data_IF_554469564940
#
_entry.id   IF_554469564940
#
_cell.length_a   1.000
_cell.length_b   1.000
_cell.length_c   1.000
_cell.angle_alpha   90.00
_cell.angle_beta   90.00
_cell.angle_gamma   90.00
#
_symmetry.space_group_name_H-M   'P 1'
#
loop_
_entity.id
_entity.type
_entity.pdbx_description
1 polymer ?
#
# COMPACT_ATOMS: atom_id res chain seq x y z
N UNK A 1 43.67 14.85 -0.17
CA UNK A 1 44.38 14.56 -1.31
C UNK A 1 45.81 14.63 -1.30
N UNK A 2 46.56 13.95 -1.70
CA UNK A 2 48.05 14.66 -2.15
C UNK A 2 48.60 13.32 -3.27
N UNK A 3 50.29 13.79 -3.34
CA UNK A 3 50.94 12.70 -4.48
C UNK A 3 50.75 11.51 -3.93
N UNK A 4 50.41 10.95 -2.55
CA UNK A 4 51.11 9.48 -2.02
C UNK A 4 49.27 8.99 -1.62
N UNK A 5 48.42 9.65 -1.63
CA UNK A 5 47.08 9.40 -1.12
C UNK A 5 46.09 10.42 -0.80
N UNK A 6 45.10 9.79 -0.63
CA UNK A 6 43.60 10.10 0.08
C UNK A 6 43.18 9.81 1.12
N UNK A 7 42.91 11.03 2.05
CA UNK A 7 42.27 10.70 3.42
C UNK A 7 40.77 11.06 3.13
N UNK A 8 39.90 10.09 3.57
CA UNK A 8 38.07 10.33 3.29
C UNK A 8 37.69 10.08 4.70
N UNK A 9 36.58 11.32 5.15
CA UNK A 9 35.59 11.59 6.10
C UNK A 9 34.42 11.19 5.61
N UNK A 10 33.23 10.72 6.45
CA UNK A 10 31.78 10.58 5.14
C UNK A 10 30.46 9.99 6.33
N UNK A 11 30.18 11.16 6.82
CA UNK A 11 28.99 11.24 7.89
C UNK A 11 27.69 10.32 7.49
N UNK A 12 27.33 9.26 7.83
CA UNK A 12 26.10 8.74 7.30
C UNK A 12 25.20 8.47 8.24
N UNK A 13 23.62 8.19 8.07
CA UNK A 13 22.80 8.07 8.74
C UNK A 13 22.05 6.79 8.25
N UNK A 14 21.40 6.08 8.46
CA UNK A 14 20.94 5.31 8.34
C UNK A 14 19.68 3.92 8.93
N UNK A 15 18.49 4.36 8.28
CA UNK A 15 16.89 4.09 8.59
C UNK A 15 16.87 2.85 9.00
N UNK A 16 17.44 1.92 8.44
CA UNK A 16 17.58 0.56 8.58
C UNK A 16 18.99 0.45 7.88
N UNK A 17 19.05 -1.45 8.34
CA UNK A 17 20.15 -2.03 7.81
C UNK A 17 20.40 -1.58 6.01
N UNK A 18 21.80 -1.65 5.82
CA UNK A 18 22.06 -1.15 4.81
C UNK A 18 23.60 -0.86 4.39
N UNK A 19 23.91 -1.07 2.59
CA UNK A 19 25.33 -1.17 2.47
C UNK A 19 25.86 0.52 2.40
N UNK A 20 26.94 0.78 2.56
CA UNK A 20 28.05 1.81 2.12
C UNK A 20 28.87 1.60 1.03
N UNK A 21 28.50 2.30 0.69
CA UNK A 21 30.07 2.01 -0.39
C UNK A 21 31.16 3.35 -0.33
N UNK A 22 32.22 2.61 0.15
CA UNK A 22 33.62 3.74 0.44
C UNK A 22 34.03 4.46 -0.61
N UNK A 23 34.97 5.28 -0.94
CA UNK A 23 35.73 5.33 -1.93
C UNK A 23 36.70 4.55 -2.32
N UNK A 24 36.97 3.98 -3.59
CA UNK A 24 38.12 3.30 -3.95
C UNK A 24 37.51 2.16 -5.08
N UNK A 25 38.47 1.38 -5.30
CA UNK A 25 38.21 0.01 -6.14
C UNK A 25 39.41 -0.77 -5.92
N UNK A 26 39.81 -1.92 -6.91
CA UNK A 26 40.52 -2.81 -6.55
C UNK A 26 41.79 -2.57 -6.31
N UNK A 27 42.51 -1.68 -7.21
CA UNK A 27 43.66 -0.71 -7.41
C UNK A 27 43.82 0.16 -6.13
N UNK A 28 42.92 1.17 -5.81
CA UNK A 28 43.26 1.60 -4.41
C UNK A 28 42.24 1.69 -3.64
N UNK A 29 42.14 0.36 -2.83
CA UNK A 29 41.64 -0.17 -1.95
C UNK A 29 41.55 0.64 -0.79
N UNK A 30 40.91 1.01 0.15
CA UNK A 30 40.52 1.38 1.25
C UNK A 30 41.45 0.91 2.56
N UNK A 31 42.42 1.42 3.09
CA UNK A 31 43.04 1.13 4.59
C UNK A 31 42.67 2.20 5.75
N UNK A 32 43.01 1.48 6.76
CA UNK A 32 42.80 1.88 8.61
C UNK A 32 41.23 3.03 8.19
N UNK A 33 40.19 1.84 7.91
CA UNK A 33 39.23 2.02 7.71
C UNK A 33 38.51 2.18 9.29
N UNK A 34 38.04 3.21 9.90
CA UNK A 34 37.32 2.83 11.18
C UNK A 34 35.67 3.73 11.25
N UNK A 35 35.16 2.73 11.68
CA UNK A 35 33.56 3.81 12.01
C UNK A 35 33.60 3.98 13.46
N UNK A 36 33.03 5.45 13.67
CA UNK A 36 33.24 6.03 15.14
C UNK A 36 34.74 5.58 15.76
N UNK A 37 35.33 5.76 15.10
CA UNK A 37 37.00 5.81 15.56
C UNK A 37 37.59 4.29 15.81
N UNK A 38 36.38 3.02 16.22
CA UNK A 38 37.00 2.06 16.25
C UNK A 38 37.46 1.27 14.28
N UNK A 39 38.28 0.92 14.48
CA UNK A 39 38.77 -0.20 13.45
C UNK A 39 37.61 -1.21 12.74
N UNK A 40 37.51 -0.99 11.17
CA UNK A 40 36.24 -1.75 10.54
C UNK A 40 36.49 -2.88 9.51
N UNK A 41 36.30 -4.09 9.62
CA UNK A 41 36.35 -4.68 8.48
C UNK A 41 35.47 -4.59 7.32
N UNK A 42 35.92 -3.97 6.26
CA UNK A 42 35.35 -4.09 4.74
C UNK A 42 35.10 -5.20 4.16
N UNK A 43 34.44 -5.38 3.48
CA UNK A 43 33.75 -6.49 2.02
C UNK A 43 33.72 -5.74 1.24
N UNK A 44 33.41 -6.76 -0.02
CA UNK A 44 33.86 -6.57 -1.24
C UNK A 44 32.06 -6.56 -1.93
N UNK A 45 31.28 -5.41 -2.67
CA UNK A 45 30.40 -5.21 -3.36
C UNK A 45 30.73 -5.03 -4.73
N UNK A 46 30.35 -5.67 -5.66
CA UNK A 46 30.78 -5.65 -7.43
C UNK A 46 31.86 -4.73 -7.62
N UNK A 47 32.70 -5.39 -7.03
CA UNK A 47 34.16 -4.39 -6.99
C UNK A 47 34.69 -3.45 -6.41
N UNK A 48 33.62 -2.91 -5.60
CA UNK A 48 33.98 -1.75 -4.38
C UNK A 48 33.90 -2.18 -2.97
N UNK A 49 34.87 -1.45 -1.84
CA UNK A 49 34.89 -1.53 -1.00
C UNK A 49 33.73 -1.08 -0.18
N UNK A 50 33.05 -1.52 0.83
CA UNK A 50 31.90 -1.64 1.21
C UNK A 50 31.76 -1.88 2.63
N UNK A 51 30.51 -1.78 3.05
CA UNK A 51 30.65 -1.68 4.79
C UNK A 51 28.91 -2.11 5.02
N UNK A 52 28.43 -3.20 5.57
CA UNK A 52 27.30 -3.38 5.86
C UNK A 52 27.42 -3.22 7.00
N UNK A 53 26.09 -1.97 7.47
CA UNK A 53 25.75 -1.59 8.80
C UNK A 53 24.22 -1.56 8.96
N UNK A 54 24.18 -1.84 10.84
CA UNK A 54 22.64 -1.94 11.22
C UNK A 54 22.51 -0.13 10.95
N UNK A 55 20.74 0.06 11.36
CA UNK A 55 20.42 1.45 11.60
C UNK A 55 20.84 1.94 12.29
N UNK A 56 21.31 3.00 12.07
CA UNK A 56 22.20 4.46 13.02
C UNK A 56 22.76 5.28 12.31
N UNK A 57 23.75 6.23 13.23
CA UNK A 57 24.58 7.15 12.84
C UNK A 57 26.50 6.62 12.58
N UNK A 58 26.75 7.09 11.90
CA UNK A 58 28.26 6.69 11.81
C UNK A 58 29.40 7.72 11.27
N UNK A 59 30.30 8.27 11.71
CA UNK A 59 31.45 8.30 10.83
C UNK A 59 32.36 7.80 10.89
N UNK A 60 32.09 7.66 9.35
CA UNK A 60 33.65 7.19 8.96
C UNK A 60 34.61 7.39 8.07
N UNK A 61 35.64 6.61 8.36
CA UNK A 61 36.97 7.30 7.81
C UNK A 61 37.98 6.37 7.36
N UNK A 62 38.91 7.15 6.52
CA UNK A 62 39.50 5.57 5.89
C UNK A 62 40.38 6.46 5.01
N UNK A 63 41.55 5.59 4.44
CA UNK A 63 42.77 6.41 4.12
C UNK A 63 43.30 5.20 2.48
N UNK A 64 43.54 5.85 1.52
CA UNK A 64 44.03 5.14 0.16
C UNK A 64 45.45 5.74 -0.33
N UNK A 65 46.01 4.67 -0.36
CA UNK A 65 47.14 4.84 -0.91
C UNK A 65 47.11 4.62 -2.47
N UNK A 66 48.24 5.50 -3.11
CA UNK A 66 48.67 5.17 -4.53
C UNK A 66 50.18 5.54 -4.73
N UNK A 67 50.83 5.11 -5.50
CA UNK A 67 52.00 5.76 -6.01
C UNK A 67 52.39 6.70 -7.42
N UNK A 68 50.91 6.84 -7.63
CA UNK A 68 50.67 8.13 -8.47
C UNK A 68 48.90 8.61 -8.73
N UNK A 69 48.97 9.62 -8.65
CA UNK A 69 47.25 9.94 -8.65
C UNK A 69 46.80 9.44 -9.57
N UNK A 70 45.35 8.59 -9.37
CA UNK A 70 44.83 8.19 -10.50
C UNK A 70 43.76 9.53 -11.20
N UNK A 71 43.35 9.33 -12.48
CA UNK A 71 42.59 10.24 -12.92
C UNK A 71 41.23 10.25 -12.76
N UNK A 72 40.79 9.28 -11.63
CA UNK A 72 39.22 9.22 -11.04
C UNK A 72 39.07 8.21 -9.75
N UNK A 73 38.60 8.41 -8.92
CA UNK A 73 38.04 7.75 -7.86
C UNK A 73 36.91 7.63 -7.60
N UNK A 74 35.94 5.70 -7.89
CA UNK A 74 34.88 5.92 -7.32
C UNK A 74 34.33 6.24 -6.39
N UNK A 75 33.37 6.65 -6.15
CA UNK A 75 32.55 6.88 -4.39
C UNK A 75 31.13 6.01 -4.67
N UNK A 76 30.13 6.25 -3.43
CA UNK A 76 29.02 5.61 -3.96
C UNK A 76 28.27 6.80 -4.60
N UNK A 77 27.44 6.47 -5.93
CA UNK A 77 26.58 7.21 -6.58
C UNK A 77 25.46 8.11 -5.81
N UNK A 78 25.03 7.15 -4.67
CA UNK A 78 24.57 8.34 -3.99
C UNK A 78 25.10 9.64 -3.22
N UNK A 79 26.53 9.70 -3.32
CA UNK A 79 27.07 10.87 -2.48
C UNK A 79 27.17 11.87 -3.47
N UNK A 80 26.02 13.04 -3.28
CA UNK A 80 25.80 14.12 -3.97
C UNK A 80 26.47 15.49 -3.64
N UNK A 81 27.29 15.57 -2.14
CA UNK A 81 28.02 16.80 -1.42
C UNK A 81 29.71 15.82 -1.34
N UNK A 82 30.20 16.54 -2.04
CA UNK A 82 31.83 15.88 -1.39
C UNK A 82 32.67 17.31 -1.61
N UNK A 83 33.50 17.64 -0.50
CA UNK A 83 34.34 18.72 -0.69
C UNK A 83 35.59 18.24 -0.53
N UNK A 84 36.65 18.25 -1.90
CA UNK A 84 37.75 17.64 -2.25
C UNK A 84 38.68 19.16 -2.29
N UNK A 85 40.05 18.02 -0.80
CA UNK A 85 40.97 19.17 -0.69
C UNK A 85 42.49 18.69 -1.64
N UNK A 86 43.06 19.76 -2.44
CA UNK A 86 44.51 18.83 -2.59
C UNK A 86 45.47 19.59 -1.76
N UNK A 87 46.11 19.33 -1.19
CA UNK A 87 47.20 20.12 -0.26
C UNK A 87 46.72 20.99 0.64
N UNK A 88 45.40 20.57 1.06
CA UNK A 88 44.73 21.19 1.93
C UNK A 88 43.68 22.60 1.35
N UNK A 89 43.95 22.77 0.35
CA UNK A 89 43.32 23.59 -0.52
C UNK A 89 42.18 23.61 -1.19
N UNK A 90 40.81 24.14 -0.88
CA UNK A 90 40.08 23.32 -2.05
C UNK A 90 40.00 23.42 -3.54
N UNK A 91 39.24 22.05 -4.09
CA UNK A 91 39.39 21.85 -5.30
C UNK A 91 38.17 21.77 -6.25
N UNK A 92 37.47 22.31 -7.26
CA UNK A 92 35.99 22.06 -7.76
C UNK A 92 35.96 20.22 -8.11
N UNK A 93 34.93 19.60 -7.73
CA UNK A 93 34.63 18.56 -7.78
C UNK A 93 33.91 18.32 -8.81
N UNK A 94 34.04 17.11 -9.67
CA UNK A 94 33.46 16.41 -10.74
C UNK A 94 33.25 15.30 -10.31
N UNK A 95 31.81 14.87 -9.84
CA UNK A 95 31.37 13.37 -10.21
C UNK A 95 30.49 13.02 -11.30
N UNK A 96 30.84 12.27 -12.10
CA UNK A 96 29.70 11.94 -12.78
C UNK A 96 28.52 11.13 -12.52
N UNK A 97 27.61 10.17 -13.47
CA UNK A 97 26.58 9.80 -13.07
C UNK A 97 26.53 8.34 -12.47
N UNK A 98 28.01 7.72 -12.49
CA UNK A 98 28.38 6.33 -12.29
C UNK A 98 28.96 6.69 -11.01
N UNK A 99 29.24 7.31 -10.49
CA UNK A 99 30.02 7.95 -9.22
C UNK A 99 31.46 7.91 -9.41
N UNK A 100 32.22 8.31 -10.54
CA UNK A 100 33.52 8.61 -10.53
C UNK A 100 33.66 10.00 -10.31
N UNK A 101 34.62 10.35 -9.18
CA UNK A 101 34.97 11.70 -8.56
C UNK A 101 36.46 11.90 -9.20
N UNK A 102 36.69 12.52 -10.65
CA UNK A 102 37.85 12.99 -10.99
C UNK A 102 38.89 13.71 -10.07
N UNK A 103 40.00 13.38 -10.26
CA UNK A 103 40.58 13.76 -9.34
C UNK A 103 41.92 14.78 -10.20
N UNK A 104 41.73 14.26 -11.38
CA UNK A 104 42.78 15.43 -12.67
C UNK A 104 42.08 16.63 -13.18
N UNK A 105 42.69 17.79 -13.31
CA UNK A 105 41.65 18.62 -13.98
C UNK A 105 41.61 18.32 -15.47
N UNK A 106 39.97 18.45 -15.81
CA UNK A 106 39.94 18.56 -17.39
C UNK A 106 39.65 19.95 -17.43
N UNK A 107 40.17 20.08 -18.80
CA UNK A 107 40.34 21.40 -19.68
C UNK A 107 38.62 22.09 -19.66
N UNK A 108 38.90 23.26 -19.51
CA UNK A 108 37.66 24.22 -19.22
C UNK A 108 36.94 23.63 -20.66
N UNK A 109 35.82 22.89 -20.20
CA UNK A 109 34.89 22.92 -21.34
C UNK A 109 33.03 22.82 -21.34
N UNK A 110 33.28 23.05 -19.60
CA UNK A 110 31.76 22.79 -18.51
C UNK A 110 31.46 24.00 -18.00
N UNK A 111 31.30 25.14 -18.46
CA UNK A 111 30.92 26.00 -17.83
C UNK A 111 30.38 27.09 -17.90
N UNK A 112 29.23 26.55 -18.92
CA UNK A 112 28.25 27.30 -19.18
C UNK A 112 26.65 26.60 -18.63
N UNK A 113 26.66 25.00 -18.45
CA UNK A 113 25.63 24.71 -18.12
C UNK A 113 24.93 25.04 -16.62
N UNK A 114 25.90 25.79 -15.62
CA UNK A 114 25.57 25.85 -13.80
C UNK A 114 25.19 27.13 -13.94
N UNK A 115 24.95 27.99 -14.33
CA UNK A 115 24.54 29.54 -14.02
C UNK A 115 23.28 29.69 -13.02
N UNK A 116 22.49 29.04 -13.34
CA UNK A 116 20.90 29.12 -13.22
C UNK A 116 20.55 27.52 -12.21
N UNK A 117 20.34 27.72 -10.81
CA UNK A 117 20.23 26.65 -10.22
C UNK A 117 18.22 26.69 -10.28
N UNK A 118 17.73 25.49 -10.81
CA UNK A 118 16.29 25.53 -11.02
C UNK A 118 16.01 24.21 -10.48
N UNK A 119 14.83 24.10 -9.85
CA UNK A 119 14.22 23.25 -9.65
C UNK A 119 12.67 22.94 -9.84
N UNK A 120 12.26 21.95 -10.58
CA UNK A 120 10.61 21.52 -10.91
C UNK A 120 10.33 20.03 -10.28
N UNK A 121 9.58 20.95 -9.36
CA UNK A 121 8.89 19.28 -8.68
C UNK A 121 7.70 19.12 -8.96
N UNK A 122 6.99 17.63 -9.09
CA UNK A 122 5.55 17.09 -9.88
C UNK A 122 5.70 16.27 -8.47
N UNK A 123 4.41 16.13 -8.29
CA UNK A 123 3.88 15.61 -6.94
C UNK A 123 2.45 14.67 -7.15
N UNK A 124 2.75 13.60 -7.45
CA UNK A 124 1.37 12.54 -7.33
C UNK A 124 1.58 11.42 -6.08
N UNK A 125 0.18 11.58 -5.48
CA UNK A 125 -0.46 10.95 -4.94
C UNK A 125 -1.48 9.64 -4.81
N UNK A 126 -0.96 8.49 -4.79
CA UNK A 126 -2.34 7.60 -4.50
C UNK A 126 -2.89 7.18 -3.50
N UNK A 127 -4.22 7.55 -2.68
CA UNK A 127 -4.70 7.14 -1.38
C UNK A 127 -5.39 6.10 -1.95
N UNK A 128 -5.14 4.88 -1.06
CA UNK A 128 -5.95 3.32 -0.87
C UNK A 128 -6.48 3.73 0.10
N UNK A 129 -7.86 3.08 -0.04
CA UNK A 129 -9.26 3.09 1.13
C UNK A 129 -8.83 1.66 1.63
N UNK A 130 -7.86 1.75 2.71
CA UNK A 130 -7.25 0.26 3.25
C UNK A 130 -7.40 1.04 4.64
N UNK A 131 -7.40 -0.40 5.71
CA UNK A 131 -7.37 -0.69 6.79
C UNK A 131 -5.97 -0.63 7.48
N UNK A 132 -4.82 -0.27 7.78
CA UNK A 132 -5.20 1.24 7.69
C UNK A 132 -4.76 1.87 6.31
N UNK A 133 -5.32 3.10 6.51
CA UNK A 133 -5.21 4.15 5.15
C UNK A 133 -4.01 4.03 4.74
N UNK A 134 -3.47 3.86 3.06
CA UNK A 134 -2.21 4.24 2.79
C UNK A 134 -2.26 5.01 1.73
N UNK A 135 -1.18 5.49 1.42
CA UNK A 135 -0.58 6.76 0.83
C UNK A 135 0.90 6.46 -0.08
N UNK A 136 0.47 6.13 -1.55
CA UNK A 136 1.80 6.25 -1.89
C UNK A 136 2.20 7.57 -2.64
N UNK A 137 3.11 7.79 -2.15
CA UNK A 137 3.80 9.33 -3.15
C UNK A 137 4.50 9.24 -3.91
N UNK A 138 4.71 9.60 -5.11
CA UNK A 138 5.64 9.62 -6.17
C UNK A 138 6.09 11.18 -6.37
N UNK A 139 7.16 11.36 -6.29
CA UNK A 139 7.75 13.01 -6.66
C UNK A 139 8.86 12.55 -7.97
N UNK A 140 8.56 13.21 -8.79
CA UNK A 140 9.22 13.66 -10.25
C UNK A 140 10.48 15.34 -10.34
N UNK A 141 11.47 15.23 -9.99
CA UNK A 141 12.15 15.83 -9.77
C UNK A 141 13.07 16.20 -10.95
N UNK A 142 13.14 17.65 -11.66
CA UNK A 142 13.78 18.10 -12.41
C UNK A 142 14.95 19.04 -11.81
N UNK A 143 16.06 18.31 -11.49
CA UNK A 143 17.00 19.54 -11.05
C UNK A 143 18.16 20.31 -12.23
N UNK A 144 18.69 21.03 -12.00
CA UNK A 144 19.69 22.04 -12.62
C UNK A 144 20.33 22.56 -11.86
N UNK A 145 21.84 23.00 -12.19
CA UNK A 145 22.48 23.68 -12.02
C UNK A 145 23.59 23.33 -10.63
N UNK A 146 24.10 23.45 -9.74
CA UNK A 146 25.33 22.92 -8.59
C UNK A 146 24.52 22.09 -7.88
N UNK A 147 25.46 21.13 -7.29
CA UNK A 147 24.69 19.83 -5.98
C UNK A 147 24.66 20.70 -5.07
N UNK A 148 23.58 20.78 -4.21
CA UNK A 148 23.42 21.38 -3.35
C UNK A 148 21.94 20.74 -2.16
N UNK A 149 21.83 20.67 -1.17
CA UNK A 149 20.96 20.39 -0.11
C UNK A 149 20.04 21.10 -0.01
N UNK A 150 18.83 20.13 -0.67
CA UNK A 150 17.49 21.20 -0.76
C UNK A 150 16.49 20.71 0.40
N UNK A 151 15.54 21.38 1.41
CA UNK A 151 14.42 20.91 2.08
C UNK A 151 13.07 21.50 0.86
N UNK A 152 12.73 20.02 0.82
CA UNK A 152 11.02 20.01 0.18
C UNK A 152 9.90 19.71 1.02
N UNK A 153 8.88 20.59 0.81
CA UNK A 153 7.60 20.54 1.11
C UNK A 153 7.11 19.60 2.36
N UNK A 154 5.66 19.16 2.01
CA UNK A 154 5.30 18.32 2.90
C UNK A 154 5.18 16.82 2.15
N UNK A 155 6.53 15.76 2.16
CA UNK A 155 5.80 14.69 1.57
C UNK A 155 5.40 13.89 2.38
N UNK A 156 5.38 13.92 3.52
CA UNK A 156 4.56 13.41 4.58
C UNK A 156 3.84 13.95 4.99
N UNK A 157 2.63 13.50 4.90
CA UNK A 157 1.41 14.46 5.82
C UNK A 157 1.29 13.90 7.40
N UNK A 158 0.96 15.31 7.86
CA UNK A 158 0.58 14.75 9.44
C UNK A 158 -0.35 13.35 9.32
N UNK A 159 -0.23 13.05 10.64
CA UNK A 159 -0.52 11.79 11.04
C UNK A 159 -0.54 10.15 10.06
N UNK A 160 0.78 10.55 9.41
CA UNK A 160 1.18 9.21 8.82
C UNK A 160 2.17 8.85 8.72
N UNK A 161 2.60 7.08 8.74
CA UNK A 161 4.03 6.90 8.99
C UNK A 161 4.72 5.97 8.03
N UNK A 162 6.03 6.64 7.35
CA UNK A 162 6.36 6.15 6.45
C UNK A 162 6.75 4.64 6.78
N UNK A 163 6.36 3.51 5.55
CA UNK A 163 6.31 2.63 5.24
C UNK A 163 7.45 1.53 4.12
N UNK A 164 7.65 2.76 3.41
CA UNK A 164 8.54 2.48 2.46
C UNK A 164 9.65 4.15 1.67
N UNK A 165 10.42 3.95 1.58
CA UNK A 165 11.28 4.70 1.02
C UNK A 165 12.20 4.31 -0.07
N UNK A 166 12.01 5.08 -1.50
CA UNK A 166 12.91 4.69 -2.43
C UNK A 166 13.45 5.86 -3.19
N UNK A 167 14.59 6.35 -2.58
CA UNK A 167 15.46 7.56 -3.52
C UNK A 167 16.74 6.85 -4.10
N UNK A 168 17.21 7.65 -5.23
CA UNK A 168 18.34 7.59 -6.04
C UNK A 168 19.09 8.59 -5.46
N UNK A 169 18.59 9.30 -5.01
CA UNK A 169 19.50 10.59 -4.48
C UNK A 169 19.71 10.35 -2.43
N UNK A 170 20.42 10.57 -1.66
CA UNK A 170 20.55 10.73 -0.68
C UNK A 170 19.46 12.11 0.35
N UNK A 171 18.29 11.11 0.77
CA UNK A 171 17.50 11.84 1.15
C UNK A 171 16.97 11.30 2.19
N UNK A 172 15.47 11.95 2.93
CA UNK A 172 14.89 11.50 4.24
C UNK A 172 14.04 12.35 4.09
N UNK A 173 12.88 11.44 5.09
CA UNK A 173 12.09 13.16 5.58
C UNK A 173 12.30 13.03 6.88
N UNK A 174 11.93 14.21 6.77
CA UNK A 174 12.08 15.06 8.40
C UNK A 174 11.19 15.00 9.56
N UNK A 175 11.37 14.94 10.79
CA UNK A 175 10.37 14.86 11.88
C UNK A 175 8.88 15.71 11.62
N UNK A 176 9.20 16.92 10.77
CA UNK A 176 8.33 17.91 10.05
C UNK A 176 7.27 17.18 8.72
N UNK A 177 7.72 15.99 8.27
CA UNK A 177 7.34 15.77 7.10
C UNK A 177 7.84 15.91 5.87
N UNK A 178 8.61 17.26 6.00
CA UNK A 178 9.27 17.44 4.90
C UNK A 178 10.82 16.52 4.33
N UNK A 179 10.78 16.34 2.58
CA UNK A 179 11.66 15.84 2.62
C UNK A 179 13.56 16.44 2.19
N UNK A 180 14.14 16.04 2.67
CA UNK A 180 15.32 16.79 2.70
C UNK A 180 16.38 15.67 1.49
N UNK A 181 16.62 16.78 0.51
CA UNK A 181 17.44 15.81 -0.33
C UNK A 181 19.05 16.22 -0.24
N UNK A 182 19.80 15.56 -0.76
CA UNK A 182 21.14 16.27 -1.58
C UNK A 182 20.75 16.20 -2.86
N UNK A 183 20.40 17.20 -3.47
CA UNK A 183 20.21 17.51 -5.15
C UNK A 183 21.08 17.63 -5.91
N UNK A 184 21.52 16.64 -6.83
CA UNK A 184 22.56 17.13 -8.42
C UNK A 184 21.35 17.42 -9.44
N UNK A 185 22.18 18.03 -10.54
CA UNK A 185 21.24 17.97 -11.95
C UNK A 185 21.12 16.88 -12.71
N UNK A 186 19.91 16.68 -13.41
CA UNK A 186 19.44 15.44 -13.66
C UNK A 186 17.90 15.14 -13.16
N UNK A 187 17.00 14.70 -14.16
CA UNK A 187 15.49 13.61 -13.62
C UNK A 187 15.78 13.00 -12.46
N UNK A 188 15.16 12.60 -11.34
CA UNK A 188 15.01 11.73 -10.34
C UNK A 188 13.70 11.50 -9.97
N UNK A 189 12.97 10.19 -9.78
CA UNK A 189 12.15 9.79 -9.11
C UNK A 189 12.29 9.38 -7.35
N UNK A 190 11.56 9.89 -6.76
CA UNK A 190 11.29 9.58 -5.61
C UNK A 190 10.11 8.61 -4.95
N UNK A 191 9.89 7.73 -4.60
CA UNK A 191 8.78 7.18 -4.04
C UNK A 191 8.67 6.83 -2.47
N UNK A 192 8.05 7.18 -1.71
CA UNK A 192 7.31 6.74 -0.78
C UNK A 192 5.81 6.82 -0.26
N UNK A 193 6.27 5.12 0.56
CA UNK A 193 4.48 4.80 0.68
C UNK A 193 4.69 5.30 2.40
N UNK A 194 3.22 5.21 2.80
CA UNK A 194 2.81 5.60 3.98
C UNK A 194 1.30 5.12 4.29
N UNK A 195 1.35 5.01 5.53
CA UNK A 195 0.76 4.76 6.53
C UNK A 195 -0.50 5.74 6.66
N UNK A 196 -1.66 5.96 7.02
CA UNK A 196 -2.40 7.00 8.36
C UNK A 196 -2.50 5.99 9.67
N UNK A 197 -2.54 6.87 10.23
CA UNK A 197 -2.67 6.11 12.39
C UNK A 197 -3.89 6.68 12.47
N UNK A 198 -4.53 7.30 11.68
CA UNK A 198 -6.38 6.86 11.55
C UNK A 198 -6.94 6.92 10.64
N UNK A 199 -8.12 6.75 10.74
CA UNK A 199 -9.33 6.97 9.58
C UNK A 199 -9.54 8.26 9.17
N UNK A 200 -8.38 9.37 8.43
CA UNK A 200 -8.72 10.19 8.26
C UNK A 200 -9.82 10.12 7.09
N UNK A 201 -10.58 11.12 7.12
CA UNK A 201 -11.98 11.25 6.47
C UNK A 201 -11.50 12.64 5.69
N UNK A 202 -10.62 13.65 6.11
CA UNK A 202 -10.53 14.65 5.25
C UNK A 202 -8.94 14.92 4.90
N UNK A 203 -8.13 14.78 3.78
CA UNK A 203 -6.94 15.02 3.27
C UNK A 203 -6.75 16.67 2.59
N UNK A 204 -5.80 17.36 2.89
CA UNK A 204 -5.35 18.11 2.57
C UNK A 204 -3.75 18.23 1.82
N UNK A 205 -3.40 18.88 0.59
CA UNK A 205 -1.93 19.27 0.59
C UNK A 205 -1.30 20.69 1.59
N UNK A 206 -0.21 20.58 2.24
CA UNK A 206 0.52 21.65 2.22
C UNK A 206 1.83 22.22 1.55
N UNK A 207 1.56 22.95 0.73
CA UNK A 207 2.42 23.79 0.15
C UNK A 207 4.10 23.74 1.05
N UNK A 208 4.37 24.46 2.04
CA UNK A 208 4.86 24.27 3.28
C UNK A 208 6.64 25.68 2.45
N UNK A 209 6.56 25.29 1.74
CA UNK A 209 7.41 26.51 0.75
C UNK A 209 7.44 26.79 -0.60
N UNK A 210 8.25 27.38 -1.36
CA UNK A 210 8.47 27.83 -2.48
C UNK A 210 8.71 26.48 -3.41
N UNK A 211 9.57 25.69 -3.27
CA UNK A 211 10.01 24.43 -3.76
C UNK A 211 9.07 23.26 -4.08
N UNK A 212 8.32 23.76 -3.33
CA UNK A 212 6.79 22.77 -3.81
C UNK A 212 5.61 23.29 -4.56
N UNK A 213 5.29 21.95 -5.65
CA UNK A 213 4.67 22.64 -6.24
C UNK A 213 2.62 23.53 -5.59
N UNK A 214 2.34 24.31 -6.24
CA UNK A 214 1.51 24.95 -6.09
C UNK A 214 0.02 23.77 -5.88
N UNK A 215 0.27 22.88 -6.87
CA UNK A 215 -0.80 21.68 -7.02
C UNK A 215 -0.32 20.14 -7.14
N UNK A 216 -0.95 19.44 -6.34
CA UNK A 216 -0.75 18.29 -6.61
C UNK A 216 -1.79 17.31 -7.24
N UNK A 217 -0.93 16.29 -8.05
CA UNK A 217 -2.36 15.23 -8.29
C UNK A 217 -2.19 14.36 -7.73
N UNK A 218 -3.50 13.52 -7.58
CA UNK A 218 -4.26 12.47 -6.30
C UNK A 218 -5.09 11.67 -7.14
N UNK A 219 -4.90 10.13 -7.44
CA UNK A 219 -5.24 9.10 -7.77
C UNK A 219 -5.95 8.74 -6.16
N UNK A 220 -7.18 8.05 -6.46
CA UNK A 220 -7.79 7.73 -5.50
C UNK A 220 -8.58 6.04 -5.66
N UNK A 221 -7.75 5.24 -4.76
CA UNK A 221 -8.62 3.74 -5.32
C UNK A 221 -9.37 3.01 -4.10
N UNK A 222 -10.78 3.11 -4.52
CA UNK A 222 -11.65 2.49 -3.13
C UNK A 222 -11.79 1.43 -3.11
N UNK A 223 -12.17 0.69 -1.97
CA UNK A 223 -12.11 -1.12 -1.73
C UNK A 223 -13.40 -1.14 -1.02
N UNK A 224 -14.78 -1.69 -1.99
CA UNK A 224 -15.50 -1.33 -1.43
C UNK A 224 -15.69 -2.87 -0.90
N UNK A 225 -15.25 -4.18 -0.81
CA UNK A 225 -15.57 -4.97 0.47
C UNK A 225 -14.50 -4.70 1.96
N UNK A 226 -14.44 -3.27 1.82
CA UNK A 226 -14.40 -2.52 3.25
C UNK A 226 -15.47 -1.64 3.46
N UNK A 227 -15.64 -0.69 2.39
CA UNK A 227 -16.74 0.32 2.79
C UNK A 227 -16.97 1.09 1.36
N UNK A 228 -18.12 1.55 0.95
CA UNK A 228 -18.50 2.56 0.11
C UNK A 228 -18.06 3.70 0.25
N UNK A 229 -17.13 4.36 -0.14
CA UNK A 229 -16.87 5.85 -0.11
C UNK A 229 -17.23 6.50 -1.43
N UNK A 230 -17.81 7.77 -1.25
CA UNK A 230 -17.72 8.93 -1.79
C UNK A 230 -16.79 10.16 -1.78
N UNK A 231 -15.92 10.34 -3.13
CA UNK A 231 -15.46 11.31 -2.66
C UNK A 231 -15.62 12.63 -3.17
N UNK A 232 -15.36 13.55 -2.22
CA UNK A 232 -16.07 15.29 -2.76
C UNK A 232 -14.93 15.97 -2.13
N UNK A 233 -15.22 17.34 -2.67
CA UNK A 233 -14.59 18.82 -2.11
C UNK A 233 -13.26 19.09 -2.87
N UNK A 234 -12.52 17.75 -3.83
CA UNK A 234 -11.55 18.28 -5.04
C UNK A 234 -12.03 17.97 -6.17
N UNK A 235 -11.51 19.02 -7.31
CA UNK A 235 -11.85 19.10 -8.65
C UNK A 235 -10.98 17.80 -9.32
N UNK A 236 -12.59 16.99 -9.71
CA UNK A 236 -11.50 15.72 -10.91
C UNK A 236 -10.87 16.19 -12.10
N UNK A 237 -10.13 15.33 -12.43
CA UNK A 237 -9.50 15.74 -13.63
C UNK A 237 -9.36 14.57 -14.64
N UNK A 238 -9.09 14.34 -16.28
CA UNK A 238 -9.04 13.59 -16.81
C UNK A 238 -7.79 12.64 -16.64
N UNK A 239 -7.54 11.53 -16.04
CA UNK A 239 -6.18 10.78 -15.81
C UNK A 239 -5.68 10.86 -17.57
N UNK A 240 -6.49 10.62 -18.45
CA UNK A 240 -5.71 10.23 -19.96
C UNK A 240 -4.90 11.78 -20.28
N UNK A 241 -5.46 12.75 -19.67
CA UNK A 241 -4.64 13.74 -19.90
C UNK A 241 -3.54 14.31 -19.43
N UNK A 242 -2.98 13.51 -18.56
CA UNK A 242 -2.14 13.59 -17.26
C UNK A 242 -1.15 12.25 -17.64
N UNK A 243 0.25 12.72 -17.54
CA UNK A 243 1.72 11.92 -17.40
C UNK A 243 1.67 11.19 -15.92
N UNK A 244 0.74 10.30 -15.51
CA UNK A 244 0.34 9.28 -14.41
C UNK A 244 1.39 8.42 -14.25
N UNK A 245 1.65 8.16 -13.16
CA UNK A 245 2.52 7.09 -12.29
C UNK A 245 2.13 5.98 -13.19
N UNK A 246 2.30 4.94 -13.86
CA UNK A 246 1.28 3.53 -13.98
C UNK A 246 0.72 2.79 -13.21
N UNK A 247 1.16 2.66 -11.86
CA UNK A 247 0.70 2.56 -10.47
C UNK A 247 -0.71 2.66 -10.37
N UNK A 248 -1.04 4.45 -10.85
CA UNK A 248 -2.00 5.55 -10.54
C UNK A 248 -3.09 5.59 -11.46
N UNK A 249 -2.79 4.88 -13.21
CA UNK A 249 -3.42 5.22 -14.07
C UNK A 249 -5.00 4.27 -13.77
N UNK A 250 -5.96 4.67 -14.39
CA UNK A 250 -7.00 4.22 -14.58
C UNK A 250 -7.70 4.21 -12.63
N UNK A 251 -7.74 4.97 -12.04
CA UNK A 251 -8.25 5.36 -11.06
C UNK A 251 -9.02 6.80 -11.38
N UNK A 252 -9.93 7.57 -10.35
CA UNK A 252 -10.57 8.50 -10.49
C UNK A 252 -9.18 9.39 -9.63
N UNK A 253 -9.25 10.73 -10.35
CA UNK A 253 -8.08 11.25 -10.43
C UNK A 253 -8.34 13.10 -10.28
N UNK A 254 -7.78 13.77 -8.91
CA UNK A 254 -7.84 15.12 -8.48
C UNK A 254 -6.83 15.74 -8.28
N UNK A 255 -7.50 17.18 -8.69
CA UNK A 255 -6.48 18.13 -8.48
C UNK A 255 -6.46 18.97 -7.05
N UNK A 256 -5.31 18.34 -6.49
CA UNK A 256 -5.19 19.38 -5.15
C UNK A 256 -4.66 20.91 -4.83
N UNK A 257 -4.76 21.58 -4.50
CA UNK A 257 -4.32 22.92 -4.04
C UNK A 257 -4.67 23.32 -2.70
N UNK A 258 -4.04 24.52 -1.89
CA UNK A 258 -3.78 24.51 -0.69
C UNK A 258 -5.20 24.94 -0.11
N UNK A 259 -6.26 25.52 -1.22
CA UNK A 259 -7.33 25.91 -0.94
C UNK A 259 -8.58 24.79 -1.36
N UNK A 260 -8.17 23.09 -1.40
CA UNK A 260 -9.13 22.47 -1.61
C UNK A 260 -8.76 21.21 -0.49
N UNK A 261 -9.99 20.39 -0.08
CA UNK A 261 -10.08 19.28 1.06
C UNK A 261 -10.30 18.09 0.41
N UNK A 262 -10.12 17.22 -0.13
CA UNK A 262 -10.46 15.71 -0.22
C UNK A 262 -11.27 15.46 0.72
N UNK A 263 -12.31 14.98 0.25
CA UNK A 263 -13.33 14.09 1.37
C UNK A 263 -13.55 12.62 1.32
N UNK A 264 -13.73 12.02 1.88
CA UNK A 264 -14.19 10.79 2.12
C UNK A 264 -15.27 10.72 2.44
N UNK A 265 -16.78 10.41 1.82
CA UNK A 265 -17.90 10.42 2.81
C UNK A 265 -18.02 8.96 2.67
N UNK A 266 -18.07 8.25 4.01
CA UNK A 266 -18.57 7.04 4.28
C UNK A 266 -20.27 6.53 3.67
N UNK A 267 -20.31 6.03 2.70
CA UNK A 267 -21.61 5.65 2.40
C UNK A 267 -22.49 4.47 3.17
N UNK A 268 -21.70 4.01 2.91
CA UNK A 268 -21.93 2.19 3.96
C UNK A 268 -20.94 1.56 4.54
N UNK A 269 -20.72 0.43 5.02
CA UNK A 269 -19.59 -0.16 5.55
C UNK A 269 -20.14 -1.78 5.52
N UNK A 270 -18.96 -2.23 4.66
CA UNK A 270 -19.64 -3.69 3.99
C UNK A 270 -20.17 -3.66 2.34
N UNK A 271 -20.91 -4.26 1.99
CA UNK A 271 -21.19 -4.14 0.98
C UNK A 271 -23.03 -3.53 0.90
N UNK A 272 -22.74 -2.33 0.09
CA UNK A 272 -24.40 -1.81 0.06
C UNK A 272 -25.08 -2.37 -0.71
N UNK A 273 -24.81 -3.36 -1.96
CA UNK A 273 -26.10 -4.21 -2.21
C UNK A 273 -25.08 -5.31 -2.70
N UNK A 274 -25.04 -6.47 -1.62
CA UNK A 274 -24.90 -7.75 -1.77
C UNK A 274 -25.54 -8.20 -2.84
N UNK A 275 -24.77 -8.89 -3.96
CA UNK A 275 -25.45 -9.74 -4.75
C UNK A 275 -26.77 -10.31 -4.03
N UNK A 276 -28.15 -10.81 -4.49
CA UNK A 276 -28.92 -11.66 -3.43
C UNK A 276 -28.71 -12.72 -3.58
N UNK A 277 -28.79 -13.39 -2.43
CA UNK A 277 -28.87 -15.31 -2.22
C UNK A 277 -29.36 -16.08 -3.33
N UNK A 278 -28.32 -16.54 -3.67
CA UNK A 278 -29.15 -17.33 -4.67
C UNK A 278 -29.18 -19.05 -4.26
N UNK A 279 -30.20 -19.28 -4.13
CA UNK A 279 -30.77 -20.67 -2.94
C UNK A 279 -31.65 -21.52 -4.11
N UNK A 280 -31.82 -22.50 -3.90
CA UNK A 280 -32.71 -23.51 -4.49
C UNK A 280 -33.18 -24.56 -3.42
N UNK A 281 -34.46 -24.71 -3.08
CA UNK A 281 -35.13 -25.50 -2.41
C UNK A 281 -35.32 -26.51 -2.86
N UNK A 282 -35.24 -27.75 -3.01
CA UNK A 282 -36.19 -29.50 -2.97
C UNK A 282 -36.64 -29.95 -1.98
N UNK A 283 -38.04 -30.13 -1.69
CA UNK A 283 -38.51 -30.25 -0.68
C UNK A 283 -39.52 -31.67 -0.80
N UNK A 284 -39.72 -32.41 -0.03
CA UNK A 284 -40.35 -33.92 0.08
C UNK A 284 -41.18 -33.72 1.26
N UNK A 285 -42.29 -33.80 0.95
CA UNK A 285 -43.19 -33.57 1.96
C UNK A 285 -44.26 -34.66 2.23
N UNK A 286 -44.47 -35.69 3.18
CA UNK A 286 -45.02 -36.62 3.45
C UNK A 286 -46.18 -35.95 4.42
N UNK A 287 -47.38 -36.64 3.98
CA UNK A 287 -48.69 -36.41 4.61
C UNK A 287 -48.92 -37.24 5.45
N UNK A 288 -49.41 -37.09 6.42
CA UNK A 288 -49.44 -37.98 7.70
C UNK A 288 -51.05 -38.61 7.35
N UNK A 289 -50.72 -39.96 7.68
CA UNK A 289 -52.22 -41.00 7.74
C UNK A 289 -53.28 -40.78 7.72
N UNK A 290 -53.71 -39.64 9.07
CA UNK A 290 -54.89 -39.20 9.34
C UNK A 290 -54.98 -37.52 9.04
N UNK A 291 -54.20 -37.29 8.34
CA UNK A 291 -53.96 -35.78 7.63
C UNK A 291 -53.94 -34.56 8.78
N UNK A 292 -53.64 -34.84 9.79
CA UNK A 292 -53.64 -34.00 10.85
C UNK A 292 -52.08 -33.13 10.99
N UNK A 293 -51.48 -33.30 9.89
CA UNK A 293 -50.13 -32.33 9.59
C UNK A 293 -48.82 -33.55 8.49
N UNK A 294 -47.78 -32.44 8.76
CA UNK A 294 -47.13 -33.59 7.69
C UNK A 294 -45.24 -33.54 7.83
N UNK A 295 -44.32 -34.37 7.65
CA UNK A 295 -42.77 -34.41 7.50
C UNK A 295 -42.41 -34.28 6.47
N UNK A 296 -41.59 -33.00 6.89
CA UNK A 296 -40.60 -32.51 5.87
C UNK A 296 -39.34 -33.33 5.77
N UNK A 297 -38.75 -33.34 4.46
CA UNK A 297 -37.29 -32.84 4.16
C UNK A 297 -36.98 -32.38 3.16
N UNK A 298 -35.92 -30.87 3.84
CA UNK A 298 -35.61 -30.19 2.71
C UNK A 298 -34.23 -30.23 2.07
N UNK A 299 -34.17 -30.17 1.44
CA UNK A 299 -32.32 -29.98 0.68
C UNK A 299 -32.22 -28.96 -0.05
N UNK A 300 -31.56 -27.41 0.90
CA UNK A 300 -31.14 -26.17 0.12
C UNK A 300 -29.91 -25.99 -0.26
N UNK A 301 -29.58 -25.74 -1.43
CA UNK A 301 -28.46 -25.79 -2.69
C UNK A 301 -28.29 -24.46 -2.58
N UNK A 302 -26.89 -23.47 -2.55
CA UNK A 302 -26.52 -22.19 -3.46
C UNK A 302 -25.65 -21.52 -2.64
N UNK A 303 -25.60 -20.28 -2.76
CA UNK A 303 -24.83 -19.47 -2.18
C UNK A 303 -25.47 -17.93 -1.40
N UNK A 304 -25.25 -18.07 -0.39
CA UNK A 304 -25.05 -17.00 0.23
C UNK A 304 -24.09 -15.79 0.31
N UNK A 305 -24.26 -14.54 0.14
CA UNK A 305 -23.82 -13.44 0.05
C UNK A 305 -23.80 -12.69 0.87
N UNK A 306 -25.03 -12.48 1.39
CA UNK A 306 -25.82 -11.74 2.71
C UNK A 306 -26.47 -12.00 3.78
N UNK A 307 -26.95 -11.79 4.85
CA UNK A 307 -27.96 -12.19 5.81
C UNK A 307 -27.28 -13.75 6.21
N UNK A 308 -26.57 -14.12 6.95
CA UNK A 308 -25.70 -15.75 7.40
C UNK A 308 -26.64 -16.51 8.08
N UNK A 309 -27.98 -16.20 7.92
CA UNK A 309 -28.82 -16.75 9.01
C UNK A 309 -29.74 -17.53 8.03
N UNK A 310 -30.30 -18.68 8.32
CA UNK A 310 -31.51 -19.36 8.07
C UNK A 310 -32.56 -19.76 8.63
N UNK A 311 -33.41 -19.10 9.02
CA UNK A 311 -34.81 -19.46 9.99
C UNK A 311 -35.89 -20.32 9.29
N UNK A 312 -37.28 -21.09 9.92
CA UNK A 312 -37.98 -21.32 10.04
C UNK A 312 -38.94 -20.43 10.20
N UNK A 313 -40.71 -20.70 9.59
CA UNK A 313 -41.63 -19.50 9.35
C UNK A 313 -42.24 -20.50 10.61
N UNK A 314 -43.10 -20.12 11.62
CA UNK A 314 -43.36 -20.82 13.03
C UNK A 314 -44.30 -22.02 12.52
N UNK A 315 -44.93 -22.06 11.76
CA UNK A 315 -45.24 -23.82 11.12
C UNK A 315 -44.50 -25.03 10.62
N UNK A 316 -43.26 -24.24 10.49
CA UNK A 316 -42.44 -25.54 10.14
C UNK A 316 -41.12 -25.39 11.55
N UNK A 317 -41.50 -26.68 12.22
CA UNK A 317 -41.19 -27.10 13.22
C UNK A 317 -39.31 -28.17 13.00
N UNK A 318 -38.45 -27.41 13.12
CA UNK A 318 -37.37 -27.67 12.63
C UNK A 318 -36.57 -28.86 13.75
N UNK A 319 -36.44 -29.85 13.29
CA UNK A 319 -36.33 -30.97 14.09
C UNK A 319 -34.64 -31.25 14.10
N UNK A 320 -33.85 -31.85 12.80
CA UNK A 320 -32.82 -31.66 12.62
C UNK A 320 -32.13 -31.00 11.51
N UNK A 321 -30.93 -30.07 11.34
CA UNK A 321 -30.59 -29.40 10.24
C UNK A 321 -29.14 -29.85 10.24
N UNK A 322 -28.50 -30.57 8.92
CA UNK A 322 -27.38 -30.64 8.77
C UNK A 322 -26.80 -29.29 7.59
N UNK A 323 -25.92 -28.76 7.95
CA UNK A 323 -24.81 -27.94 6.69
C UNK A 323 -24.01 -28.29 6.44
N UNK A 324 -24.04 -28.52 4.94
CA UNK A 324 -22.32 -29.04 4.61
C UNK A 324 -22.08 -29.80 5.19
N UNK A 325 -22.65 -31.41 5.23
CA UNK A 325 -23.22 -32.83 5.99
C UNK A 325 -22.65 -32.77 7.51
N UNK A 326 -22.39 -31.44 8.50
CA UNK A 326 -22.19 -31.09 9.76
C UNK A 326 -23.57 -30.60 10.66
N UNK A 327 -23.73 -31.82 11.78
CA UNK A 327 -24.78 -31.17 12.71
C UNK A 327 -25.02 -29.58 13.45
N UNK A 328 -25.90 -28.91 12.76
CA UNK A 328 -26.09 -27.40 13.42
C UNK A 328 -27.05 -27.53 14.77
N UNK A 329 -26.57 -26.49 15.02
CA UNK A 329 -27.72 -26.24 16.54
C UNK A 329 -28.64 -25.22 15.83
N UNK A 330 -29.61 -25.51 16.70
CA UNK A 330 -30.81 -24.63 16.27
C UNK A 330 -30.92 -23.59 17.58
N UNK A 331 -31.26 -22.67 17.09
CA UNK A 331 -30.73 -21.32 18.08
C UNK A 331 -32.51 -20.53 17.84
N UNK A 332 -32.60 -19.72 18.59
CA UNK A 332 -34.34 -18.81 18.27
C UNK A 332 -33.90 -17.32 18.37
N UNK A 333 -33.85 -16.14 17.89
CA UNK A 333 -33.37 -15.14 18.39
C UNK A 333 -35.19 -14.59 18.51
N UNK A 334 -34.61 -13.36 19.37
CA UNK A 334 -36.09 -12.16 19.93
C UNK A 334 -36.51 -11.90 18.77
N UNK A 335 -36.19 -11.33 17.43
CA UNK A 335 -36.67 -10.86 16.27
C UNK A 335 -37.36 -11.81 15.33
N UNK A 336 -36.96 -13.27 15.48
CA UNK A 336 -37.24 -14.24 14.37
C UNK A 336 -38.83 -15.24 14.96
N UNK A 337 -39.49 -15.25 13.80
CA UNK A 337 -40.22 -16.29 13.79
C UNK A 337 -40.40 -17.65 14.10
N UNK A 338 -39.04 -17.94 13.75
CA UNK A 338 -38.88 -19.64 13.87
C UNK A 338 -37.24 -19.78 14.59
N UNK A 339 -37.01 -21.16 14.80
CA UNK A 339 -35.59 -21.42 14.84
C UNK A 339 -34.85 -21.33 13.87
N UNK A 340 -33.60 -21.49 13.60
CA UNK A 340 -33.08 -21.24 12.56
C UNK A 340 -31.09 -21.99 13.13
N UNK A 341 -30.25 -21.38 11.75
CA UNK A 341 -29.31 -22.08 12.03
C UNK A 341 -28.40 -21.04 11.64
N UNK A 342 -27.16 -20.59 12.04
CA UNK A 342 -26.08 -19.87 11.41
C UNK A 342 -25.46 -20.15 10.03
N UNK A 343 -25.01 -19.46 8.96
CA UNK A 343 -24.28 -20.03 8.00
C UNK A 343 -22.73 -19.60 7.75
N UNK A 344 -22.00 -20.69 7.86
CA UNK A 344 -20.94 -20.07 8.40
C UNK A 344 -20.05 -19.74 6.87
N UNK A 345 -19.96 -20.69 6.10
CA UNK A 345 -19.51 -20.87 4.33
C UNK A 345 -20.54 -19.97 3.43
N UNK A 346 -20.16 -19.51 2.52
CA UNK A 346 -20.91 -19.04 1.29
C UNK A 346 -21.48 -19.98 0.30
N UNK A 347 -20.83 -20.96 0.08
CA UNK A 347 -21.57 -22.33 -0.48
C UNK A 347 -22.40 -23.02 0.33
N UNK A 348 -23.20 -23.39 0.32
CA UNK A 348 -23.82 -24.20 0.91
C UNK A 348 -24.74 -25.14 0.55
N UNK A 349 -24.77 -26.54 1.19
CA UNK A 349 -25.52 -28.11 1.03
C UNK A 349 -26.60 -28.29 2.77
N UNK A 350 -27.68 -27.87 2.62
CA UNK A 350 -27.98 -27.95 3.95
C UNK A 350 -29.64 -28.82 3.89
N UNK A 351 -29.35 -29.94 4.21
CA UNK A 351 -30.57 -31.18 4.64
C UNK A 351 -31.30 -30.80 5.88
N UNK A 352 -32.34 -30.95 6.07
CA UNK A 352 -33.54 -30.38 7.27
C UNK A 352 -34.55 -31.26 7.06
N UNK A 353 -35.11 -31.98 8.14
CA UNK A 353 -36.23 -32.57 8.87
C UNK A 353 -36.67 -31.80 9.82
N UNK A 354 -38.42 -31.58 9.11
CA UNK A 354 -39.02 -30.63 9.79
C UNK A 354 -40.40 -31.38 10.27
N UNK A 355 -41.36 -30.87 10.88
CA UNK A 355 -42.82 -31.34 11.30
C UNK A 355 -43.53 -30.23 11.13
N UNK A 356 -44.34 -30.04 10.16
CA UNK A 356 -45.86 -28.99 9.90
C UNK A 356 -47.02 -29.94 10.95
N UNK A 357 -47.69 -29.18 11.77
CA UNK A 357 -48.73 -29.21 12.31
C UNK A 357 -49.83 -28.47 12.31
N UNK A 358 -50.89 -29.58 11.45
CA UNK A 358 -52.09 -28.47 11.08
C UNK A 358 -51.65 -28.48 9.45
N UNK A 359 -52.84 -28.31 8.33
CA UNK A 359 -52.65 -28.05 6.92
C UNK A 359 -53.36 -27.05 6.46
N UNK A 360 -54.07 -26.40 7.58
CA UNK A 360 -54.87 -24.98 6.95
C UNK A 360 -54.77 -24.20 5.95
N UNK A 361 -53.02 -23.83 6.29
CA UNK A 361 -52.24 -23.36 5.47
C UNK A 361 -50.85 -23.93 5.32
N UNK A 362 -50.46 -24.59 3.84
CA UNK A 362 -49.24 -25.23 3.80
C UNK A 362 -48.47 -24.27 2.61
N UNK A 363 -47.34 -23.50 3.78
CA UNK A 363 -46.51 -22.61 2.95
C UNK A 363 -45.48 -23.32 1.86
N UNK A 364 -45.14 -23.18 0.64
CA UNK A 364 -44.14 -23.74 -0.11
C UNK A 364 -42.86 -23.54 0.29
N UNK A 365 -42.39 -23.19 1.13
CA UNK A 365 -40.71 -23.20 1.42
C UNK A 365 -40.85 -23.56 3.02
N UNK A 366 -41.91 -22.68 3.93
CA UNK A 366 -41.67 -22.57 5.02
C UNK A 366 -40.49 -22.07 6.17
N UNK A 367 -39.71 -21.82 5.13
CA UNK A 367 -38.22 -21.01 5.37
C UNK A 367 -38.35 -19.92 5.01
N UNK A 368 -37.99 -18.67 6.32
CA UNK A 368 -38.12 -17.47 6.04
C UNK A 368 -36.93 -16.35 4.79
N UNK A 369 -36.68 -17.00 4.06
CA UNK A 369 -35.83 -16.87 3.07
C UNK A 369 -36.28 -17.15 1.58
N UNK A 370 -35.73 -16.21 0.64
CA UNK A 370 -36.62 -16.13 -0.70
C UNK A 370 -35.36 -16.81 -1.54
N UNK A 371 -36.43 -18.03 -2.54
CA UNK A 371 -35.36 -18.89 -3.14
C UNK A 371 -35.52 -18.89 -4.88
N UNK A 372 -34.48 -18.79 -5.62
CA UNK A 372 -34.38 -18.86 -6.97
C UNK A 372 -35.38 -19.88 -7.89
N UNK A 373 -35.61 -21.06 -7.07
CA UNK A 373 -36.04 -22.28 -7.44
C UNK A 373 -36.51 -23.10 -6.45
N UNK A 374 -37.84 -23.38 -6.36
CA UNK A 374 -38.68 -24.09 -5.60
C UNK A 374 -39.13 -25.47 -5.99
N UNK A 375 -38.63 -26.67 -6.04
CA UNK A 375 -39.85 -28.15 -6.08
C UNK A 375 -39.69 -28.55 -4.50
N UNK A 376 -41.44 -28.79 -4.84
CA UNK A 376 -41.68 -29.90 -3.87
C UNK A 376 -42.66 -31.01 -4.79
N UNK A 377 -42.17 -32.07 -3.98
CA UNK A 377 -42.73 -33.69 -4.44
C UNK A 377 -43.67 -33.54 -3.15
N UNK A 378 -45.10 -33.66 -3.42
CA UNK A 378 -46.21 -34.07 -1.70
C UNK A 378 -46.45 -35.61 -1.98
N UNK A 379 -46.10 -36.58 -1.44
CA UNK A 379 -46.65 -37.95 -0.71
C UNK A 379 -47.64 -37.85 -0.12
N UNK A 380 -48.47 -38.63 -0.53
CA UNK A 380 -50.37 -38.86 -0.21
C UNK A 380 -50.08 -40.06 0.08
N UNK A 381 -50.67 -40.12 1.77
CA UNK A 381 -50.91 -41.90 1.99
C UNK A 381 -52.44 -42.23 0.92
N UNK A 382 -51.94 -43.71 1.14
CA UNK A 382 -53.51 -44.57 0.27
C UNK A 382 -54.24 -43.78 0.48
N UNK A 383 -55.44 -43.69 -0.45
CA UNK A 383 -56.52 -43.28 -0.28
C UNK A 383 -57.07 -41.54 -0.30
N UNK A 384 -56.19 -40.93 -0.32
CA UNK A 384 -55.95 -39.67 -0.45
C UNK A 384 -56.32 -39.01 -1.60
N UNK A 385 -56.37 -38.12 -2.40
CA UNK A 385 -56.67 -37.55 -3.55
C UNK A 385 -56.21 -36.12 -2.88
N UNK A 386 -55.90 -35.29 -4.72
CA UNK A 386 -55.17 -33.67 -4.08
C UNK A 386 -56.70 -33.28 -4.92
#
# INVERSE_FOLDING_TARGET
>A
IDQKGARFTQPWSLDGRGWIILPGDHKHWPRDVSINGEPARMLERNGKPALLLERGDFHISGEISWSKIPQSLPVAPATALITLKRNGADIPVHVDRQGKLWLRERGRGETEAQKNNTLKVEVFRLLSDDIPLRLDTELRLAVSGKPREIVLGQALPDNAEVTSFHSPLPARVEADGRLRIQARAGQWQIRIGARFQDQAQHFNMNKLDKHWPGQEIWSFRANPQLRGVKVSGAPSVDPSQIDLPPQFGGLPTYLMSPSTTLQLEQQYRGDATPAANQLSLNRELWLDFDGGGATTKDRIEGQFTHRWRLYSSPDLKLGRVLANGQPQVLTRLPDEAGAGIEIRHPHVNIEAISRIDGLETISATGWQHDFDKVNLNLNLPPGWQL
#
